data_IF_006371197597
#
_entry.id   IF_006371197597
#
_cell.length_a   1.000
_cell.length_b   1.000
_cell.length_c   1.000
_cell.angle_alpha   90.00
_cell.angle_beta   90.00
_cell.angle_gamma   90.00
#
_symmetry.space_group_name_H-M   'P 1'
#
loop_
_entity.id
_entity.type
_entity.pdbx_description
1 polymer ?
#
# COMPACT_ATOMS: atom_id res chain seq x y z
N UNK A 1 19.56 -46.75 35.46
CA UNK A 1 20.72 -45.68 34.42
C UNK A 1 19.67 -45.57 33.10
N UNK A 2 18.85 -46.70 32.40
CA UNK A 2 17.71 -46.20 31.15
C UNK A 2 16.85 -46.15 31.32
N UNK A 3 16.52 -45.99 32.46
CA UNK A 3 14.99 -45.97 33.04
C UNK A 3 14.94 -44.10 33.35
N UNK A 4 16.10 -43.93 33.88
CA UNK A 4 16.50 -42.34 34.70
C UNK A 4 17.09 -41.26 33.31
N UNK A 5 17.30 -42.10 32.51
CA UNK A 5 17.48 -41.46 31.33
C UNK A 5 16.83 -41.11 30.00
N UNK A 6 15.49 -41.11 30.25
CA UNK A 6 14.17 -40.94 29.41
C UNK A 6 14.17 -41.47 28.04
N UNK A 7 14.65 -42.71 27.57
CA UNK A 7 15.36 -43.53 26.25
C UNK A 7 13.75 -44.52 26.38
N UNK A 8 12.66 -44.62 26.90
CA UNK A 8 12.12 -45.63 26.34
C UNK A 8 11.72 -45.28 24.71
N UNK A 9 12.23 -45.90 23.85
CA UNK A 9 11.56 -46.04 22.67
C UNK A 9 10.34 -46.62 22.64
N UNK A 10 9.04 -45.86 22.87
CA UNK A 10 7.59 -46.89 23.11
C UNK A 10 7.47 -47.69 21.60
N UNK A 11 7.55 -48.64 21.59
CA UNK A 11 6.78 -49.16 20.39
C UNK A 11 5.82 -49.07 19.52
N UNK A 12 5.12 -47.86 19.80
CA UNK A 12 3.71 -46.86 19.03
C UNK A 12 4.45 -45.88 18.11
N UNK A 13 5.87 -45.25 18.25
CA UNK A 13 6.22 -44.16 17.62
C UNK A 13 6.28 -43.85 15.71
N UNK A 14 6.21 -45.42 15.26
CA UNK A 14 5.55 -45.27 14.06
C UNK A 14 4.70 -45.01 13.54
N UNK A 15 3.57 -45.66 14.43
CA UNK A 15 1.98 -45.38 13.85
C UNK A 15 1.42 -43.97 14.46
N UNK A 16 1.91 -43.22 15.12
CA UNK A 16 1.85 -41.86 15.53
C UNK A 16 2.37 -40.73 14.86
N UNK A 17 3.41 -41.40 14.63
CA UNK A 17 3.79 -40.78 12.70
C UNK A 17 3.49 -40.67 11.80
N UNK A 18 3.21 -42.28 11.24
CA UNK A 18 2.12 -42.30 10.13
C UNK A 18 1.16 -41.18 10.07
N UNK A 19 0.24 -41.45 11.32
CA UNK A 19 -0.99 -40.81 11.29
C UNK A 19 -0.52 -38.96 11.34
N UNK A 20 0.43 -38.37 11.66
CA UNK A 20 0.69 -37.12 11.82
C UNK A 20 1.13 -36.97 10.42
N UNK A 21 2.13 -37.47 9.92
CA UNK A 21 2.12 -37.65 8.15
C UNK A 21 0.79 -37.25 7.14
N UNK A 22 0.01 -38.53 7.81
CA UNK A 22 -1.43 -38.58 7.05
C UNK A 22 -2.18 -36.71 7.43
N UNK A 23 -2.23 -36.60 8.58
CA UNK A 23 -3.52 -35.35 8.59
C UNK A 23 -2.34 -34.26 8.13
N UNK A 24 -1.11 -34.03 8.13
CA UNK A 24 -0.06 -32.64 7.81
C UNK A 24 -0.76 -32.84 6.06
N UNK A 25 -0.41 -33.89 5.19
CA UNK A 25 -1.02 -34.29 4.04
C UNK A 25 -2.38 -34.39 3.26
N UNK A 26 -3.76 -34.20 4.79
CA UNK A 26 -4.62 -33.99 4.17
C UNK A 26 -4.94 -32.62 4.39
N UNK A 27 -4.29 -31.68 5.42
CA UNK A 27 -4.42 -30.11 5.76
C UNK A 27 -4.14 -29.59 4.34
N UNK A 28 -2.59 -30.15 3.95
CA UNK A 28 -2.07 -29.23 2.75
C UNK A 28 -2.78 -29.54 1.74
N UNK A 29 -3.41 -30.62 1.16
CA UNK A 29 -4.24 -31.07 0.04
C UNK A 29 -5.78 -30.14 0.46
N UNK A 30 -6.00 -29.70 1.57
CA UNK A 30 -7.46 -28.84 1.53
C UNK A 30 -6.47 -27.49 1.25
N UNK A 31 -5.54 -26.81 1.93
CA UNK A 31 -5.34 -25.85 1.81
C UNK A 31 -4.54 -25.44 -0.20
N UNK A 32 -4.26 -26.58 -0.80
CA UNK A 32 -3.91 -26.48 -2.01
C UNK A 32 -5.67 -26.60 -2.82
N UNK A 33 -6.33 -27.26 -2.64
CA UNK A 33 -7.72 -27.09 -2.94
C UNK A 33 -8.05 -25.59 -2.81
N UNK A 34 -8.27 -25.09 -1.83
CA UNK A 34 -8.67 -23.55 -1.16
C UNK A 34 -7.98 -22.78 -1.86
N UNK A 35 -7.17 -22.83 -2.12
CA UNK A 35 -6.12 -21.51 -2.82
C UNK A 35 -6.29 -21.71 -4.12
N UNK A 36 -6.55 -23.51 -5.04
CA UNK A 36 -6.94 -23.12 -6.34
C UNK A 36 -8.58 -22.87 -6.76
N UNK A 37 -9.29 -23.07 -5.58
CA UNK A 37 -11.08 -22.59 -5.98
C UNK A 37 -10.86 -20.60 -5.78
N UNK A 38 -10.32 -20.51 -5.01
CA UNK A 38 -10.46 -18.77 -4.73
C UNK A 38 -9.33 -17.68 -4.69
N UNK A 39 -8.22 -18.75 -4.78
CA UNK A 39 -6.92 -17.74 -5.23
C UNK A 39 -5.61 -18.30 -5.93
N UNK A 40 -6.12 -18.58 -7.27
CA UNK A 40 -5.50 -19.14 -8.39
C UNK A 40 -4.23 -18.22 -8.54
N UNK A 41 -4.40 -16.75 -8.70
CA UNK A 41 -3.44 -16.07 -9.35
C UNK A 41 -2.05 -15.92 -8.27
N UNK A 42 -2.53 -16.25 -6.29
CA UNK A 42 -1.46 -16.41 -5.23
C UNK A 42 -0.95 -18.65 -5.97
N UNK A 43 -1.79 -18.87 -6.39
CA UNK A 43 -1.15 -20.49 -6.65
C UNK A 43 -0.19 -20.37 -7.70
N UNK A 44 -0.20 -19.27 -8.54
CA UNK A 44 0.90 -19.23 -9.97
C UNK A 44 1.75 -18.49 -9.48
N UNK A 45 1.93 -17.64 -8.40
CA UNK A 45 2.83 -16.89 -7.67
C UNK A 45 3.90 -17.75 -6.96
N UNK A 46 5.32 -18.15 -7.39
CA UNK A 46 5.95 -18.99 -6.33
C UNK A 46 6.09 -17.76 -5.27
N UNK A 47 6.45 -16.73 -5.07
CA UNK A 47 7.08 -16.21 -4.16
C UNK A 47 5.64 -15.60 -2.99
N UNK A 48 4.40 -15.66 -3.46
CA UNK A 48 3.61 -15.45 -2.26
C UNK A 48 3.06 -17.21 -1.72
N UNK A 49 2.87 -18.20 -2.64
CA UNK A 49 2.97 -19.21 -2.23
C UNK A 49 4.27 -19.23 -1.12
N UNK A 50 5.46 -19.08 -1.49
CA UNK A 50 6.56 -19.65 -0.70
C UNK A 50 6.52 -18.49 0.47
N UNK A 51 5.95 -17.18 0.58
CA UNK A 51 5.52 -16.44 1.32
C UNK A 51 4.28 -16.89 2.89
N UNK A 52 3.16 -17.53 2.56
CA UNK A 52 2.17 -18.10 3.13
C UNK A 52 3.43 -19.53 3.77
N UNK A 53 3.87 -20.64 2.98
CA UNK A 53 4.72 -21.47 3.67
C UNK A 53 5.56 -20.72 4.71
N UNK A 54 6.74 -19.95 4.54
CA UNK A 54 7.43 -19.09 5.47
C UNK A 54 6.92 -19.14 6.78
N UNK A 55 5.43 -18.39 6.23
CA UNK A 55 4.77 -17.34 7.71
C UNK A 55 4.17 -18.97 8.49
N UNK A 56 3.87 -19.57 7.94
CA UNK A 56 2.95 -20.86 8.19
C UNK A 56 4.27 -21.45 9.13
N UNK A 57 5.62 -21.98 8.76
CA UNK A 57 6.82 -22.64 9.51
C UNK A 57 7.25 -21.65 10.26
N UNK A 58 7.57 -20.69 10.02
CA UNK A 58 7.90 -19.84 10.99
C UNK A 58 7.36 -19.48 12.73
N UNK A 59 5.64 -19.45 12.13
CA UNK A 59 5.07 -19.39 13.56
C UNK A 59 4.53 -20.50 14.14
N UNK A 60 4.85 -21.84 13.23
CA UNK A 60 4.86 -22.99 14.45
C UNK A 60 6.50 -23.39 14.61
N UNK A 61 7.77 -23.04 13.79
CA UNK A 61 8.64 -23.34 14.69
C UNK A 61 8.95 -22.67 15.80
N UNK A 62 8.46 -21.23 15.94
CA UNK A 62 8.94 -19.87 17.06
C UNK A 62 7.72 -21.22 17.93
N UNK A 63 6.33 -21.27 17.93
CA UNK A 63 5.90 -22.28 18.96
C UNK A 63 6.11 -23.87 19.39
N UNK A 64 6.84 -24.00 18.34
CA UNK A 64 7.70 -25.51 18.61
C UNK A 64 8.67 -25.11 20.10
N UNK A 65 10.05 -24.02 19.66
CA UNK A 65 10.61 -23.58 20.90
C UNK A 65 10.30 -23.20 21.82
N UNK A 66 9.14 -22.30 21.86
CA UNK A 66 8.61 -21.53 23.20
C UNK A 66 7.58 -23.27 24.13
N UNK A 67 7.17 -24.27 23.31
CA UNK A 67 7.19 -25.45 24.22
C UNK A 67 8.07 -26.46 24.47
N UNK A 68 9.42 -25.96 24.23
CA UNK A 68 10.75 -26.61 25.01
C UNK A 68 11.06 -25.90 26.20
N UNK A 69 10.67 -24.52 26.57
CA UNK A 69 11.53 -23.19 27.47
C UNK A 69 10.35 -23.90 28.63
N UNK A 70 11.06 -24.53 29.47
CA UNK A 70 10.78 -24.58 31.26
C UNK A 70 10.27 -23.26 31.94
N UNK A 71 9.57 -22.20 32.24
CA UNK A 71 9.11 -21.08 32.80
C UNK A 71 9.39 -21.09 34.33
N UNK A 72 9.11 -22.43 35.04
CA UNK A 72 8.37 -23.05 36.46
C UNK A 72 9.03 -24.64 36.16
N UNK A 73 9.69 -25.03 37.77
CA UNK A 73 9.40 -26.37 38.14
C UNK A 73 8.51 -26.90 38.48
N UNK A 74 7.27 -26.32 38.04
CA UNK A 74 6.01 -26.58 38.35
C UNK A 74 5.08 -26.88 37.18
N UNK A 75 4.90 -28.51 36.93
CA UNK A 75 4.73 -28.37 35.52
C UNK A 75 3.54 -28.31 34.86
N UNK A 76 2.32 -27.89 35.80
CA UNK A 76 1.28 -27.09 35.46
C UNK A 76 1.38 -25.60 34.53
N UNK A 77 2.36 -25.40 34.78
CA UNK A 77 2.71 -23.66 34.57
C UNK A 77 3.68 -23.72 33.35
N UNK A 78 4.60 -25.00 33.18
CA UNK A 78 4.77 -24.99 31.81
C UNK A 78 3.95 -25.53 30.68
N UNK A 79 3.00 -26.42 30.95
CA UNK A 79 1.59 -26.49 29.97
C UNK A 79 1.09 -24.87 29.46
N UNK A 80 1.00 -24.15 30.39
CA UNK A 80 0.54 -23.20 30.00
C UNK A 80 1.04 -22.06 28.83
N UNK A 81 2.52 -22.52 28.61
CA UNK A 81 3.00 -21.99 27.36
C UNK A 81 2.51 -22.67 26.13
N UNK A 82 1.45 -23.12 25.79
CA UNK A 82 0.66 -23.12 24.36
C UNK A 82 -0.19 -21.88 24.16
N UNK A 83 -0.74 -21.16 25.35
CA UNK A 83 -1.21 -19.39 25.06
C UNK A 83 -0.33 -18.83 24.64
N UNK A 84 1.19 -19.19 24.52
CA UNK A 84 2.18 -17.93 23.41
C UNK A 84 2.42 -18.43 22.33
N UNK A 85 1.54 -19.28 21.64
CA UNK A 85 1.90 -19.33 20.40
C UNK A 85 1.87 -18.07 19.60
N UNK A 86 2.50 -17.28 18.51
CA UNK A 86 2.50 -16.40 18.47
C UNK A 86 1.28 -16.97 16.70
N UNK A 87 0.10 -16.80 16.91
CA UNK A 87 -0.58 -17.55 15.65
C UNK A 87 -1.35 -15.95 15.33
N UNK A 88 -1.11 -15.41 16.20
CA UNK A 88 -2.06 -13.52 15.85
C UNK A 88 -1.07 -12.89 15.13
N UNK A 89 0.48 -13.48 14.92
CA UNK A 89 1.14 -12.62 14.48
C UNK A 89 1.33 -13.32 12.63
N UNK A 90 1.26 -14.54 12.71
CA UNK A 90 1.29 -14.58 11.41
C UNK A 90 -0.04 -14.75 10.81
N UNK A 91 -1.28 -14.52 11.24
CA UNK A 91 -2.49 -13.77 10.75
C UNK A 91 -2.84 -12.38 10.15
N UNK A 92 -1.72 -11.46 11.36
CA UNK A 92 -1.81 -10.45 11.23
C UNK A 92 -1.34 -10.33 9.62
N UNK A 93 -0.14 -10.65 9.64
CA UNK A 93 0.95 -10.35 8.62
C UNK A 93 0.63 -10.78 7.19
N UNK A 94 -0.08 -12.24 7.66
CA UNK A 94 -0.64 -12.94 5.98
C UNK A 94 -2.53 -11.53 5.43
N UNK A 95 -2.91 -10.85 6.23
CA UNK A 95 -3.42 -10.16 6.16
C UNK A 95 -3.34 -8.97 5.60
N UNK A 96 -2.39 -8.43 5.98
CA UNK A 96 -1.36 -7.70 5.68
C UNK A 96 -0.67 -7.32 4.27
N UNK A 97 -0.11 -8.47 4.11
CA UNK A 97 1.02 -8.46 2.82
C UNK A 97 0.00 -9.56 1.82
N UNK A 98 -1.10 -9.83 2.08
CA UNK A 98 -1.93 -11.30 1.08
C UNK A 98 -3.19 -10.66 1.04
N UNK A 99 -3.65 -11.45 1.89
CA UNK A 99 -5.36 -10.92 1.91
C UNK A 99 -5.89 -11.76 3.09
N UNK A 100 -7.16 -10.72 3.44
CA UNK A 100 -7.97 -10.69 4.72
C UNK A 100 -8.25 -12.29 5.02
N UNK A 101 -9.40 -12.36 3.78
CA UNK A 101 -10.37 -13.66 3.57
C UNK A 101 -9.30 -15.25 3.75
N UNK A 102 -8.11 -14.70 3.04
CA UNK A 102 -6.97 -16.08 2.97
C UNK A 102 -6.62 -16.30 4.51
N UNK A 103 -5.99 -14.78 5.15
CA UNK A 103 -5.12 -15.11 6.53
C UNK A 103 -6.70 -15.99 7.41
N UNK A 104 -7.92 -15.57 7.39
CA UNK A 104 -8.26 -16.50 8.25
C UNK A 104 -8.48 -17.84 8.26
N UNK A 105 -8.61 -18.13 7.05
CA UNK A 105 -8.28 -19.32 6.67
C UNK A 105 -7.20 -20.57 7.13
N UNK A 106 -5.69 -19.69 6.70
CA UNK A 106 -4.88 -20.15 7.34
C UNK A 106 -4.53 -19.75 9.01
N UNK A 107 -5.29 -19.02 9.39
CA UNK A 107 -5.25 -18.72 10.98
C UNK A 107 -5.88 -20.19 11.81
N UNK A 108 -7.14 -20.80 10.89
CA UNK A 108 -7.53 -21.83 11.42
C UNK A 108 -6.83 -23.17 11.52
N UNK A 109 -6.43 -23.05 10.14
CA UNK A 109 -4.78 -24.53 9.69
C UNK A 109 -3.39 -23.86 11.14
N UNK A 110 -3.25 -23.02 11.53
CA UNK A 110 -2.14 -22.92 12.21
C UNK A 110 -3.00 -23.14 13.79
N UNK A 111 -3.96 -22.73 14.01
CA UNK A 111 -4.58 -22.92 15.26
C UNK A 111 -4.68 -24.18 15.40
N UNK A 112 -5.48 -25.11 14.24
CA UNK A 112 -5.16 -26.72 14.64
C UNK A 112 -3.73 -27.36 14.52
N UNK A 113 -2.84 -26.79 14.35
CA UNK A 113 -1.47 -27.16 14.46
C UNK A 113 -0.61 -26.92 15.48
N UNK A 114 -1.42 -25.56 16.72
CA UNK A 114 -0.76 -25.50 17.24
C UNK A 114 -1.57 -26.24 18.71
N UNK A 115 -2.84 -26.62 18.32
CA UNK A 115 -3.48 -27.78 19.63
C UNK A 115 -2.95 -29.10 19.18
N UNK A 116 -2.03 -29.41 18.14
CA UNK A 116 -1.74 -31.13 18.00
C UNK A 116 -0.17 -30.56 18.50
N UNK A 117 0.20 -29.74 18.75
CA UNK A 117 1.62 -29.61 19.12
C UNK A 117 1.79 -29.69 21.10
N UNK A 118 0.83 -29.20 21.85
CA UNK A 118 0.48 -29.63 23.05
C UNK A 118 -0.26 -30.96 23.16
N UNK A 119 0.37 -31.65 24.29
CA UNK A 119 -0.79 -32.42 25.07
C UNK A 119 -1.53 -31.58 26.23
N UNK A 120 -3.19 -32.71 26.38
CA UNK A 120 -3.71 -32.51 27.37
C UNK A 120 -4.46 -31.43 26.98
N UNK A 121 -4.42 -29.62 27.24
CA UNK A 121 -5.31 -29.19 26.55
C UNK A 121 -5.34 -28.28 25.33
N UNK A 122 -4.73 -29.16 24.43
CA UNK A 122 -4.84 -28.95 23.16
C UNK A 122 -5.64 -28.35 22.62
N UNK A 123 -7.01 -28.25 22.68
CA UNK A 123 -8.19 -27.50 22.23
C UNK A 123 -8.12 -26.49 22.55
N UNK A 124 -7.96 -26.37 23.84
CA UNK A 124 -8.06 -24.56 24.90
C UNK A 124 -6.75 -23.87 23.53
N UNK A 125 -6.15 -23.94 22.99
CA UNK A 125 -5.10 -23.54 22.90
C UNK A 125 -5.17 -22.99 21.05
N UNK A 126 -5.93 -24.35 20.81
CA UNK A 126 -6.33 -23.94 19.25
C UNK A 126 -7.25 -23.00 19.59
N UNK A 127 -8.80 -23.15 20.39
CA UNK A 127 -9.06 -21.98 20.44
C UNK A 127 -9.00 -20.66 20.47
N UNK A 128 -8.05 -20.55 21.20
CA UNK A 128 -7.58 -18.99 21.88
C UNK A 128 -6.58 -18.57 21.16
N UNK A 129 -6.09 -19.77 20.00
CA UNK A 129 -4.86 -19.12 19.18
C UNK A 129 -5.99 -18.51 17.57
N UNK A 130 -7.17 -19.40 17.12
CA UNK A 130 -7.85 -19.08 16.25
C UNK A 130 -8.67 -17.85 16.82
N UNK A 131 -9.32 -17.50 17.87
CA UNK A 131 -9.77 -16.28 18.25
C UNK A 131 -8.67 -15.00 18.57
N UNK A 132 -7.62 -14.97 18.96
CA UNK A 132 -6.68 -13.98 18.53
C UNK A 132 -6.25 -14.14 17.67
N UNK A 133 -6.18 -14.82 16.46
CA UNK A 133 -5.96 -14.45 15.29
C UNK A 133 -6.65 -13.73 14.40
N UNK A 134 -8.29 -14.26 15.18
CA UNK A 134 -8.82 -13.75 14.09
C UNK A 134 -9.60 -11.98 14.30
N UNK A 135 -9.54 -11.55 15.67
CA UNK A 135 -9.26 -10.08 16.12
C UNK A 135 -8.24 -9.77 15.42
N UNK A 136 -6.90 -10.20 15.65
CA UNK A 136 -5.60 -9.50 15.20
C UNK A 136 -5.59 -9.09 13.80
N UNK A 137 -6.73 -9.95 12.84
CA UNK A 137 -6.86 -10.00 11.97
C UNK A 137 -7.83 -8.47 11.35
N UNK A 138 -8.85 -8.53 12.21
CA UNK A 138 -9.62 -7.02 12.15
C UNK A 138 -9.27 -6.26 12.89
N UNK A 139 -8.11 -6.28 13.43
CA UNK A 139 -7.47 -5.34 14.07
C UNK A 139 -6.84 -4.42 13.14
N UNK A 140 -6.41 -5.32 11.92
CA UNK A 140 -5.79 -4.93 10.53
C UNK A 140 -6.12 -4.24 9.65
N UNK A 141 -7.46 -4.59 9.37
CA UNK A 141 -8.28 -4.85 8.31
C UNK A 141 -8.03 -3.44 7.47
N UNK A 142 -7.74 -2.05 8.34
CA UNK A 142 -7.86 -1.02 7.81
C UNK A 142 -6.93 0.01 8.49
N UNK A 143 -5.62 -0.65 8.24
CA UNK A 143 -3.98 0.46 8.57
C UNK A 143 -4.37 1.89 7.69
N UNK A 144 -4.52 2.83 8.65
CA UNK A 144 -4.09 3.99 8.53
C UNK A 144 -2.83 4.82 8.79
N UNK A 145 -2.29 3.80 9.97
CA UNK A 145 -1.24 4.19 10.79
C UNK A 145 -0.23 3.07 11.88
N UNK A 146 0.84 3.65 11.67
CA UNK A 146 1.50 2.03 12.55
C UNK A 146 1.03 1.76 13.85
N UNK A 147 0.51 2.98 14.27
CA UNK A 147 -0.30 2.96 16.15
C UNK A 147 -1.51 2.17 15.73
N UNK A 148 -2.30 1.59 14.54
CA UNK A 148 -3.30 0.65 14.63
C UNK A 148 -2.66 -0.68 14.61
N UNK A 149 -1.51 -1.09 14.44
CA UNK A 149 -0.68 -1.94 14.30
C UNK A 149 -0.69 -2.81 16.03
N UNK A 150 -0.10 -1.75 16.72
CA UNK A 150 0.26 -1.54 18.20
C UNK A 150 -0.99 -1.82 18.92
N UNK A 151 -2.57 -0.81 17.98
CA UNK A 151 -3.60 -1.32 19.04
C UNK A 151 -4.47 -2.46 18.61
N UNK A 152 -4.10 -3.41 17.71
CA UNK A 152 -4.45 -4.92 17.37
C UNK A 152 -4.09 -5.43 18.42
N UNK A 153 -2.47 -5.43 19.11
CA UNK A 153 -2.12 -5.99 19.86
C UNK A 153 -2.95 -5.94 21.28
N UNK A 154 -3.11 -5.17 21.88
CA UNK A 154 -4.60 -4.58 23.10
C UNK A 154 -5.24 -5.36 22.82
N UNK A 155 -5.77 -5.82 21.52
CA UNK A 155 -7.55 -6.17 21.09
C UNK A 155 -7.24 -8.07 21.14
N UNK A 156 -5.87 -8.41 20.89
CA UNK A 156 -5.28 -9.16 21.14
C UNK A 156 -5.42 -9.92 22.65
N UNK A 157 -5.24 -8.80 23.49
CA UNK A 157 -4.55 -9.32 24.58
C UNK A 157 -6.03 -9.17 25.39
N UNK A 158 -6.90 -7.80 25.04
CA UNK A 158 -8.26 -8.35 25.63
C UNK A 158 -8.96 -9.92 25.69
N UNK A 159 -9.23 -10.02 24.05
CA UNK A 159 -9.93 -11.46 23.76
C UNK A 159 -9.18 -12.63 24.54
N UNK A 160 -7.92 -12.46 24.63
CA UNK A 160 -6.90 -13.61 25.16
C UNK A 160 -7.69 -13.95 26.75
N UNK A 161 -7.71 -12.97 26.95
CA UNK A 161 -8.26 -12.50 28.48
C UNK A 161 -9.90 -13.10 28.55
N UNK A 162 -10.36 -13.01 27.84
CA UNK A 162 -11.73 -13.39 27.44
C UNK A 162 -11.95 -14.92 27.81
N UNK A 163 -11.59 -15.55 26.64
CA UNK A 163 -11.33 -16.62 26.17
C UNK A 163 -11.16 -17.29 26.87
N UNK A 164 -9.56 -17.49 27.63
CA UNK A 164 -9.14 -18.13 28.93
C UNK A 164 -9.74 -18.43 29.76
N UNK A 165 -10.66 -17.23 30.20
CA UNK A 165 -11.61 -17.24 31.72
C UNK A 165 -12.49 -18.40 31.04
N UNK A 166 -13.40 -18.01 29.82
CA UNK A 166 -14.40 -18.68 29.49
C UNK A 166 -14.11 -20.51 29.49
N UNK A 167 -12.58 -20.56 28.48
CA UNK A 167 -12.37 -21.87 28.52
C UNK A 167 -12.10 -22.82 29.63
N UNK A 168 -11.49 -21.88 30.59
CA UNK A 168 -11.33 -22.47 32.43
C UNK A 168 -12.55 -22.72 32.81
N UNK A 169 -13.51 -21.77 32.73
CA UNK A 169 -14.79 -21.81 33.50
C UNK A 169 -15.48 -23.47 32.63
N UNK A 170 -15.45 -23.29 31.75
CA UNK A 170 -16.48 -24.79 30.50
C UNK A 170 -15.20 -25.97 30.93
N UNK A 171 -13.82 -25.63 31.76
CA UNK A 171 -12.91 -27.11 31.62
C UNK A 171 -12.81 -27.60 33.06
N UNK A 172 -13.86 -26.44 34.05
CA UNK A 172 -14.24 -26.69 35.41
C UNK A 172 -13.08 -27.06 36.28
N UNK A 173 -12.12 -26.23 36.22
CA UNK A 173 -10.65 -26.56 36.99
C UNK A 173 -10.40 -24.97 37.09
N UNK A 174 -10.58 -24.56 38.06
CA UNK A 174 -10.73 -23.25 38.13
C UNK A 174 -9.70 -23.12 39.67
N UNK A 175 -8.14 -23.65 39.36
CA UNK A 175 -7.18 -22.88 40.59
C UNK A 175 -7.13 -21.18 39.96
N UNK A 176 -7.45 -20.63 41.13
CA UNK A 176 -7.24 -18.86 40.79
C UNK A 176 -5.88 -19.05 40.24
N UNK A 177 -4.93 -19.15 40.86
CA UNK A 177 -3.21 -18.86 40.16
C UNK A 177 -3.18 -19.33 38.94
N UNK A 178 -3.18 -20.56 38.75
CA UNK A 178 -3.67 -21.26 37.57
C UNK A 178 -3.96 -20.01 36.16
N UNK A 179 -5.19 -19.61 36.66
CA UNK A 179 -5.92 -18.73 36.25
C UNK A 179 -5.28 -17.52 35.91
N UNK A 180 -4.56 -16.88 36.58
CA UNK A 180 -3.81 -15.52 36.61
C UNK A 180 -2.88 -15.52 35.45
N UNK A 181 -2.24 -17.02 35.86
CA UNK A 181 -0.65 -17.00 35.06
C UNK A 181 -1.24 -17.40 33.70
N UNK A 182 -2.30 -18.02 33.32
CA UNK A 182 -3.25 -18.16 32.07
C UNK A 182 -3.43 -16.93 31.44
N UNK A 183 -3.65 -15.64 31.77
CA UNK A 183 -3.98 -14.46 31.43
C UNK A 183 -3.07 -13.73 31.56
N UNK A 184 -1.85 -13.61 32.40
CA UNK A 184 -0.74 -12.69 31.93
C UNK A 184 0.13 -13.32 30.97
N UNK A 185 -0.27 -14.99 30.83
CA UNK A 185 0.49 -15.12 29.16
C UNK A 185 -0.11 -15.32 28.06
N UNK A 186 -1.77 -14.83 28.09
CA UNK A 186 -2.39 -14.40 27.24
C UNK A 186 -2.15 -13.10 26.88
N UNK A 187 -1.84 -12.15 27.90
CA UNK A 187 -1.80 -10.38 27.20
C UNK A 187 0.12 -10.62 26.90
N UNK A 188 0.33 -11.69 27.27
CA UNK A 188 2.12 -11.19 27.14
C UNK A 188 1.94 -11.42 25.56
N UNK A 189 1.53 -13.03 25.19
CA UNK A 189 0.96 -13.13 23.69
C UNK A 189 0.34 -11.87 22.93
N UNK A 190 -0.58 -11.71 23.25
CA UNK A 190 -1.27 -10.36 22.38
C UNK A 190 -0.31 -9.40 22.30
N UNK A 191 0.18 -8.73 23.16
CA UNK A 191 1.53 -7.74 22.68
C UNK A 191 2.64 -8.13 21.98
N UNK A 192 3.16 -9.08 22.38
CA UNK A 192 4.02 -9.82 21.54
C UNK A 192 3.65 -10.33 20.35
N UNK A 193 2.52 -11.19 19.93
CA UNK A 193 2.40 -11.10 18.70
C UNK A 193 2.37 -9.81 17.43
N UNK A 194 1.94 -8.55 18.28
CA UNK A 194 2.07 -6.91 17.50
C UNK A 194 3.45 -6.70 17.03
N UNK A 195 4.03 -6.75 18.40
CA UNK A 195 5.65 -6.64 18.24
C UNK A 195 6.40 -7.50 17.16
N UNK A 196 6.10 -8.95 17.24
CA UNK A 196 6.61 -9.76 16.02
C UNK A 196 5.93 -9.29 15.02
N UNK A 197 4.87 -8.86 14.49
CA UNK A 197 4.60 -8.59 13.31
C UNK A 197 5.04 -7.32 12.84
N UNK A 198 5.40 -6.33 13.58
CA UNK A 198 5.61 -5.16 12.97
C UNK A 198 6.99 -5.06 12.99
N UNK A 199 7.75 -6.00 13.77
CA UNK A 199 9.22 -6.27 13.98
C UNK A 199 9.34 -7.22 12.26
N UNK A 200 9.20 -7.94 11.60
CA UNK A 200 9.30 -9.19 10.56
C UNK A 200 8.63 -7.87 9.52
N UNK A 201 7.35 -7.40 9.26
CA UNK A 201 6.73 -6.88 8.30
C UNK A 201 7.51 -6.21 7.02
N UNK A 202 8.67 -4.94 7.62
CA UNK A 202 9.27 -4.93 6.68
C UNK A 202 10.46 -5.39 5.76
N UNK A 203 11.01 -6.34 6.59
CA UNK A 203 12.09 -7.61 6.10
C UNK A 203 11.30 -8.49 5.02
N UNK A 204 9.93 -9.10 5.27
CA UNK A 204 8.86 -10.04 4.03
C UNK A 204 8.58 -8.52 2.90
N UNK A 205 8.43 -7.35 3.39
CA UNK A 205 8.03 -6.58 2.39
C UNK A 205 8.93 -6.31 1.41
N UNK A 206 10.10 -6.37 2.07
CA UNK A 206 11.71 -6.05 0.92
C UNK A 206 12.04 -7.64 0.23
N UNK A 207 12.15 -8.44 1.44
CA UNK A 207 12.34 -9.79 0.45
C UNK A 207 11.30 -10.41 -0.63
N UNK A 208 10.20 -10.13 -0.53
CA UNK A 208 8.97 -10.55 -1.27
C UNK A 208 8.64 -9.41 -2.15
N UNK A 209 9.10 -8.47 -2.69
CA UNK A 209 8.39 -6.88 -3.44
C UNK A 209 6.96 -7.03 -3.23
N UNK A 210 7.02 -6.96 -1.83
CA UNK A 210 5.35 -6.78 -1.84
C UNK A 210 5.01 -5.20 -1.28
N UNK A 211 4.05 -4.58 -1.87
CA UNK A 211 3.82 -3.34 -1.84
C UNK A 211 2.68 -3.38 -0.59
N UNK A 212 2.98 -3.44 0.69
CA UNK A 212 1.51 -2.90 1.86
C UNK A 212 0.97 -1.30 2.16
N UNK A 213 0.16 -1.52 2.59
CA UNK A 213 -0.63 -0.50 2.61
C UNK A 213 0.13 0.52 3.72
N UNK A 214 1.06 -0.10 4.67
CA UNK A 214 2.10 0.40 5.91
C UNK A 214 3.26 1.35 4.98
N UNK A 215 3.71 0.30 3.46
CA UNK A 215 4.85 0.85 2.56
C UNK A 215 4.33 2.03 2.05
N UNK A 216 3.25 2.11 1.34
CA UNK A 216 2.19 3.55 0.62
C UNK A 216 2.48 4.39 2.02
N UNK A 217 1.88 4.17 3.49
CA UNK A 217 1.97 5.22 4.11
C UNK A 217 3.12 5.87 4.10
N UNK A 218 4.33 5.16 4.46
CA UNK A 218 5.50 5.39 4.49
C UNK A 218 5.79 6.55 3.62
N UNK A 219 5.86 5.94 2.21
CA UNK A 219 5.99 7.19 1.27
C UNK A 219 5.09 7.72 1.16
N UNK A 220 4.36 8.03 1.29
CA UNK A 220 3.35 9.48 1.27
C UNK A 220 3.91 10.13 2.46
N UNK A 221 4.84 9.86 3.13
CA UNK A 221 5.20 11.04 3.69
C UNK A 221 6.11 11.96 3.44
N UNK A 222 6.07 13.04 3.43
CA UNK A 222 6.89 14.34 2.44
C UNK A 222 8.09 14.55 3.00
N UNK A 223 8.64 13.90 3.48
CA UNK A 223 9.65 13.80 4.44
C UNK A 223 10.99 12.78 4.12
N UNK A 224 10.12 11.90 2.93
CA UNK A 224 10.86 10.75 2.39
C UNK A 224 11.61 11.38 1.32
N UNK A 225 12.93 10.81 1.20
CA UNK A 225 14.02 11.89 0.68
C UNK A 225 13.48 12.35 -0.40
N UNK A 226 13.43 11.68 -1.66
CA UNK A 226 13.04 11.88 -2.88
C UNK A 226 12.01 12.88 -3.09
N UNK A 227 10.48 12.48 -1.95
CA UNK A 227 9.83 13.80 -2.34
C UNK A 227 10.54 15.20 -1.64
N UNK A 228 10.75 15.15 -0.81
CA UNK A 228 11.42 16.39 0.52
C UNK A 228 12.63 16.61 -0.77
N UNK A 229 13.06 16.48 -1.61
CA UNK A 229 13.96 16.99 -2.85
C UNK A 229 13.21 17.50 -3.95
N UNK A 230 11.96 16.60 -4.30
CA UNK A 230 10.98 17.01 -5.20
C UNK A 230 10.23 18.71 -4.98
N UNK A 231 10.64 18.95 -3.74
CA UNK A 231 9.71 19.84 -2.95
C UNK A 231 10.91 21.12 -3.15
N UNK A 232 11.85 20.40 -2.54
CA UNK A 232 13.67 21.95 -2.77
C UNK A 232 13.96 22.35 -3.93
N UNK A 233 14.22 21.09 -4.93
CA UNK A 233 14.62 21.28 -6.11
C UNK A 233 13.75 21.76 -6.91
N UNK A 234 12.08 20.87 -7.45
CA UNK A 234 11.60 21.04 -8.43
C UNK A 234 10.10 21.69 -7.88
N UNK A 235 9.88 22.80 -7.00
CA UNK A 235 8.53 22.78 -6.09
C UNK A 235 7.23 22.99 -7.24
N UNK A 236 7.42 23.30 -8.27
CA UNK A 236 6.21 23.39 -9.13
C UNK A 236 5.79 21.67 -9.48
N UNK A 237 6.56 21.20 -9.95
CA UNK A 237 6.64 19.40 -10.22
C UNK A 237 5.92 18.85 -9.00
N UNK A 238 6.37 19.60 -7.35
CA UNK A 238 6.00 19.12 -6.25
C UNK A 238 4.30 19.26 -6.33
N UNK A 239 4.27 20.65 -6.18
CA UNK A 239 2.49 21.19 -6.18
C UNK A 239 1.57 20.40 -7.13
N UNK A 240 2.17 20.46 -9.02
CA UNK A 240 1.39 19.74 -9.45
C UNK A 240 1.03 18.28 -9.61
N UNK A 241 2.05 17.75 -9.01
CA UNK A 241 2.27 16.20 -8.33
C UNK A 241 0.81 15.81 -7.08
N UNK A 242 0.91 17.02 -6.20
CA UNK A 242 0.37 16.46 -5.06
C UNK A 242 -1.65 17.17 -5.98
N UNK A 243 -1.90 17.83 -6.28
CA UNK A 243 -2.85 18.17 -7.46
C UNK A 243 -3.24 16.75 -8.20
N UNK A 244 -2.91 16.58 -9.11
CA UNK A 244 -2.81 14.92 -9.67
C UNK A 244 -3.52 14.04 -8.57
N UNK A 245 -2.49 13.74 -7.31
CA UNK A 245 -3.31 12.81 -6.73
C UNK A 245 -4.32 12.94 -6.28
N UNK A 246 -4.52 14.31 -5.80
CA UNK A 246 -5.59 14.48 -4.75
C UNK A 246 -6.78 14.45 -6.11
N UNK A 247 -6.57 14.97 -7.51
CA UNK A 247 -7.70 14.26 -8.31
C UNK A 247 -7.95 13.33 -8.95
N UNK A 248 -6.81 12.17 -8.91
CA UNK A 248 -6.66 10.76 -9.04
C UNK A 248 -7.72 9.87 -7.82
N UNK A 249 -6.94 10.12 -6.91
CA UNK A 249 -7.30 9.27 -5.15
C UNK A 249 -8.93 9.54 -5.63
N UNK A 250 -9.54 10.69 -5.63
CA UNK A 250 -11.17 10.97 -5.47
C UNK A 250 -12.01 10.06 -6.41
N UNK A 251 -11.63 9.37 -7.42
CA UNK A 251 -12.25 9.13 -8.33
C UNK A 251 -11.81 7.34 -8.56
N UNK A 252 -10.48 7.03 -7.58
CA UNK A 252 -9.94 5.64 -7.45
C UNK A 252 -11.13 4.56 -6.93
N UNK A 253 -11.60 5.10 -5.22
CA UNK A 253 -12.55 3.79 -4.88
C UNK A 253 -14.40 3.82 -6.07
N UNK A 254 -14.63 4.97 -6.28
CA UNK A 254 -15.91 4.60 -7.24
C UNK A 254 -15.83 3.32 -8.82
N UNK A 255 -14.18 3.38 -8.90
CA UNK A 255 -14.28 2.47 -10.13
C UNK A 255 -13.15 1.49 -9.48
N UNK A 256 -13.46 0.87 -8.19
CA UNK A 256 -12.93 -0.13 -7.67
C UNK A 256 -11.19 -0.08 -8.46
N UNK A 257 -10.39 0.89 -7.59
CA UNK A 257 -8.76 1.20 -8.01
C UNK A 257 -8.76 1.04 -6.73
N UNK A 258 -7.22 1.06 -6.33
CA UNK A 258 -6.69 1.25 -4.48
C UNK A 258 -6.82 2.85 -4.69
N UNK A 259 -6.98 3.59 -3.77
CA UNK A 259 -7.07 5.38 -3.68
C UNK A 259 -5.70 5.68 -3.16
N UNK A 260 -5.04 4.43 -2.07
CA UNK A 260 -3.29 5.31 -1.64
C UNK A 260 -2.41 4.53 -2.53
N UNK A 261 -2.45 3.62 -3.25
CA UNK A 261 -2.10 3.23 -4.38
C UNK A 261 -1.28 4.67 -5.73
N UNK A 262 -2.65 4.75 -5.75
CA UNK A 262 -3.32 5.96 -6.70
C UNK A 262 -2.56 7.20 -6.38
N UNK A 263 -2.90 8.03 -5.05
CA UNK A 263 -1.86 8.93 -4.46
C UNK A 263 -0.68 9.20 -4.09
N UNK A 264 -0.35 7.73 -3.67
CA UNK A 264 1.44 7.57 -3.71
C UNK A 264 1.96 7.53 -5.06
N UNK A 265 1.65 6.53 -6.07
CA UNK A 265 2.27 6.77 -7.60
C UNK A 265 2.17 8.11 -8.23
N UNK A 266 1.14 9.34 -7.60
CA UNK A 266 0.86 10.31 -8.01
C UNK A 266 1.89 11.32 -7.63
N UNK A 267 2.43 10.65 -6.37
CA UNK A 267 3.30 11.92 -5.83
C UNK A 267 5.12 11.71 -6.46
N UNK A 268 5.13 10.27 -7.07
CA UNK A 268 6.71 9.98 -7.13
C UNK A 268 6.18 10.11 -8.73
N UNK A 269 5.42 9.90 -9.82
CA UNK A 269 5.44 9.88 -11.46
C UNK A 269 6.36 10.87 -12.17
N UNK A 270 6.48 11.59 -11.28
CA UNK A 270 7.31 13.05 -12.17
C UNK A 270 8.44 13.24 -11.09
N UNK A 271 9.47 12.35 -10.48
CA UNK A 271 10.56 12.59 -9.95
C UNK A 271 11.33 12.87 -10.72
N UNK A 272 11.43 11.78 -11.96
CA UNK A 272 12.23 12.48 -13.15
C UNK A 272 13.12 13.76 -13.23
N UNK A 273 11.93 15.08 -12.92
CA UNK A 273 12.02 16.12 -13.26
C UNK A 273 13.16 16.61 -12.36
N UNK A 274 13.36 16.13 -11.48
CA UNK A 274 14.44 16.39 -10.72
C UNK A 274 15.71 16.03 -11.10
N UNK A 275 16.02 15.90 -12.26
CA UNK A 275 17.58 16.21 -13.29
C UNK A 275 17.37 17.36 -13.53
N UNK A 276 16.62 17.69 -14.13
CA UNK A 276 16.88 19.18 -15.13
C UNK A 276 15.35 19.98 -15.11
N UNK A 277 15.21 20.55 -13.54
CA UNK A 277 14.01 21.43 -13.37
C UNK A 277 13.59 22.42 -14.46
N UNK A 278 14.42 23.21 -14.40
CA UNK A 278 14.63 24.26 -15.06
C UNK A 278 13.74 24.10 -16.82
N UNK A 279 13.50 23.05 -17.46
CA UNK A 279 13.40 22.33 -18.19
C UNK A 279 11.71 21.94 -18.44
N UNK A 280 10.91 21.84 -17.06
CA UNK A 280 9.73 21.95 -16.99
C UNK A 280 8.87 23.15 -16.54
N UNK A 281 8.20 23.34 -17.62
CA UNK A 281 7.31 25.14 -17.57
C UNK A 281 6.79 25.58 -15.96
N UNK A 282 6.55 24.05 -15.14
CA UNK A 282 5.62 24.29 -13.73
C UNK A 282 6.74 24.90 -12.55
N UNK A 283 8.29 24.93 -12.51
CA UNK A 283 9.43 25.09 -12.66
C UNK A 283 10.15 26.52 -13.07
N UNK A 284 9.57 27.25 -14.08
CA UNK A 284 9.92 28.27 -14.55
C UNK A 284 9.91 29.63 -14.01
N UNK A 285 10.18 29.93 -12.96
CA UNK A 285 9.80 31.03 -12.35
C UNK A 285 11.00 32.32 -12.37
N UNK A 286 10.58 33.12 -13.53
CA UNK A 286 10.63 34.47 -13.93
C UNK A 286 12.14 34.20 -15.17
N UNK A 287 12.64 33.22 -15.17
CA UNK A 287 13.19 32.73 -16.51
C UNK A 287 12.63 32.52 -17.95
N UNK A 288 14.08 32.60 -19.11
CA UNK A 288 13.36 32.30 -20.11
C UNK A 288 13.31 31.02 -20.48
N UNK A 289 11.89 30.63 -21.31
CA UNK A 289 12.42 29.29 -21.67
C UNK A 289 13.20 28.88 -22.36
N UNK A 290 14.08 27.82 -22.17
CA UNK A 290 15.11 27.05 -22.79
C UNK A 290 14.33 26.53 -24.08
N UNK A 291 13.57 25.92 -23.62
CA UNK A 291 12.92 25.39 -24.91
C UNK A 291 12.96 26.02 -26.51
N UNK A 292 12.82 27.85 -26.60
CA UNK A 292 12.84 28.42 -27.05
C UNK A 292 14.62 28.32 -27.95
N UNK A 293 15.47 27.86 -27.18
CA UNK A 293 16.64 28.05 -27.66
C UNK A 293 17.58 26.72 -28.65
N UNK A 294 16.78 25.85 -28.40
CA UNK A 294 16.84 24.45 -28.84
C UNK A 294 16.37 23.83 -29.86
N UNK A 295 16.18 22.81 -30.76
CA UNK A 295 15.55 22.08 -31.55
C UNK A 295 14.62 21.27 -31.00
N UNK A 296 13.28 21.58 -31.84
CA UNK A 296 12.27 20.47 -31.04
C UNK A 296 12.41 19.04 -30.92
N UNK A 297 13.36 18.50 -31.55
CA UNK A 297 13.45 16.85 -31.69
C UNK A 297 14.63 16.82 -30.19
N UNK A 298 15.14 18.01 -29.74
CA UNK A 298 16.27 17.90 -28.56
C UNK A 298 14.99 18.32 -27.22
N UNK A 299 14.41 19.12 -27.24
CA UNK A 299 13.47 19.08 -26.78
C UNK A 299 12.62 18.34 -26.05
N UNK A 300 12.08 17.33 -27.37
CA UNK A 300 11.30 16.46 -27.13
C UNK A 300 12.00 15.38 -26.22
N UNK A 301 13.76 14.98 -26.69
CA UNK A 301 14.39 13.83 -26.14
C UNK A 301 14.44 14.48 -24.39
N UNK A 302 14.84 15.87 -23.95
CA UNK A 302 14.84 16.08 -22.32
C UNK A 302 13.78 16.05 -21.31
N UNK A 303 12.45 16.27 -22.23
CA UNK A 303 11.64 15.99 -21.92
C UNK A 303 10.90 14.66 -21.57
N UNK A 304 10.66 13.93 -23.14
CA UNK A 304 10.55 11.86 -22.92
C UNK A 304 11.60 11.20 -21.71
N UNK A 305 12.81 12.01 -21.29
CA UNK A 305 14.14 11.29 -21.06
C UNK A 305 13.46 11.54 -19.02
N UNK A 306 12.72 12.03 -18.51
CA UNK A 306 12.21 11.95 -17.28
C UNK A 306 11.66 11.10 -16.97
N UNK A 307 10.78 10.19 -17.56
CA UNK A 307 10.43 8.47 -17.44
C UNK A 307 11.68 7.49 -17.11
N UNK A 308 12.90 7.82 -17.94
CA UNK A 308 14.10 7.22 -17.78
C UNK A 308 14.74 7.30 -16.15
N UNK A 309 14.77 8.53 -16.15
CA UNK A 309 15.53 9.18 -15.02
C UNK A 309 14.80 8.89 -13.23
N UNK A 310 13.91 9.60 -13.82
CA UNK A 310 12.30 9.18 -12.92
C UNK A 310 12.91 7.53 -11.97
N UNK A 311 12.44 6.76 -13.19
CA UNK A 311 12.80 5.43 -12.82
C UNK A 311 14.11 4.82 -12.59
N UNK A 312 15.39 5.07 -12.80
CA UNK A 312 16.39 5.37 -12.73
C UNK A 312 16.92 5.77 -10.44
N UNK A 313 16.25 7.27 -10.41
CA UNK A 313 15.99 7.70 -9.19
C UNK A 313 15.32 6.67 -8.03
N UNK A 314 14.14 6.09 -8.70
CA UNK A 314 13.17 5.08 -8.22
C UNK A 314 14.26 4.47 -7.51
N UNK A 315 14.96 3.51 -8.74
CA UNK A 315 15.46 2.41 -8.55
C UNK A 315 16.26 2.41 -7.29
N UNK A 316 17.21 3.43 -7.21
CA UNK A 316 18.34 3.98 -6.24
C UNK A 316 17.37 4.22 -4.60
N UNK A 317 16.24 4.29 -4.80
CA UNK A 317 15.47 4.80 -3.38
C UNK A 317 14.80 3.85 -3.06
N UNK A 318 15.02 2.21 -3.96
CA UNK A 318 14.41 1.21 -3.46
C UNK A 318 13.02 1.77 -3.39
N UNK A 319 12.50 2.25 -4.30
CA UNK A 319 11.17 2.43 -4.64
C UNK A 319 10.51 1.06 -4.95
N UNK A 320 9.25 0.45 -4.63
CA UNK A 320 8.60 -0.46 -4.65
C UNK A 320 7.86 -0.27 -5.99
N UNK A 321 8.00 -2.02 -6.93
CA UNK A 321 7.72 -1.57 -8.21
C UNK A 321 6.38 -0.88 -8.89
N UNK A 322 5.20 -1.37 -7.62
CA UNK A 322 4.09 -0.51 -8.29
C UNK A 322 4.12 0.84 -8.54
N UNK A 323 5.32 1.27 -7.74
CA UNK A 323 5.16 2.92 -7.45
C UNK A 323 5.65 3.14 -8.74
N UNK A 324 7.11 2.37 -9.30
CA UNK A 324 7.95 2.59 -10.29
C UNK A 324 7.14 2.61 -11.94
N UNK A 325 6.06 1.79 -11.58
CA UNK A 325 5.09 1.44 -12.83
C UNK A 325 4.46 3.58 -13.17
N UNK A 326 4.22 3.43 -11.93
CA UNK A 326 3.63 5.40 -12.39
C UNK A 326 4.52 6.25 -12.71
N UNK A 327 5.83 5.60 -12.62
CA UNK A 327 6.81 6.68 -13.29
C UNK A 327 7.01 6.24 -14.70
N UNK A 328 7.03 5.08 -14.30
CA UNK A 328 7.38 4.17 -16.18
C UNK A 328 5.74 4.93 -17.27
N UNK A 329 5.29 4.59 -17.31
CA UNK A 329 3.85 4.49 -17.51
C UNK A 329 2.68 5.96 -17.63
N UNK A 330 2.98 6.66 -16.81
CA UNK A 330 1.51 7.48 -16.81
C UNK A 330 1.87 8.45 -17.70
N UNK A 331 2.43 8.45 -18.98
CA UNK A 331 2.61 9.16 -20.54
C UNK A 331 2.14 8.13 -21.33
N UNK A 332 2.66 6.69 -20.87
CA UNK A 332 2.28 5.79 -21.52
C UNK A 332 3.36 6.03 -23.25
N UNK A 333 2.09 5.60 -24.35
CA UNK A 333 3.01 6.30 -25.88
C UNK A 333 2.54 7.49 -26.23
N UNK A 334 2.33 8.62 -25.53
CA UNK A 334 1.75 9.59 -25.67
C UNK A 334 2.38 10.02 -26.68
N UNK A 335 1.92 11.44 -27.77
CA UNK A 335 2.89 11.70 -28.45
C UNK A 335 2.88 13.66 -27.89
N UNK A 336 4.53 13.92 -27.87
CA UNK A 336 4.76 15.52 -27.20
C UNK A 336 4.45 16.40 -28.16
N UNK A 337 3.01 16.58 -27.93
CA UNK A 337 2.11 17.26 -29.44
C UNK A 337 2.89 18.91 -29.42
N UNK A 338 3.32 19.71 -28.39
CA UNK A 338 4.12 20.73 -28.81
C UNK A 338 5.03 20.70 -29.57
N UNK A 339 6.26 20.10 -29.32
CA UNK A 339 7.13 19.76 -30.20
C UNK A 339 7.04 19.24 -31.48
N UNK A 340 6.30 18.45 -31.60
CA UNK A 340 5.92 17.61 -32.36
C UNK A 340 5.22 18.71 -33.59
N UNK A 341 4.06 19.48 -33.64
CA UNK A 341 3.69 20.13 -34.31
C UNK A 341 4.85 21.65 -34.67
N UNK A 342 5.71 22.28 -33.61
CA UNK A 342 7.27 23.11 -33.52
C UNK A 342 8.15 22.70 -34.74
N UNK A 343 7.95 21.19 -34.96
CA UNK A 343 8.75 20.28 -35.51
C UNK A 343 8.26 20.13 -36.98
N UNK A 344 7.03 19.82 -37.11
CA UNK A 344 6.67 19.93 -38.21
C UNK A 344 6.53 21.49 -39.15
N UNK A 345 5.97 22.54 -38.36
CA UNK A 345 6.50 23.88 -39.16
C UNK A 345 7.47 23.80 -39.41
N UNK A 346 8.46 23.57 -38.72
CA UNK A 346 9.92 23.79 -39.11
C UNK A 346 10.38 22.86 -40.46
N UNK A 347 9.15 21.73 -40.45
CA UNK A 347 9.72 20.65 -41.54
C UNK A 347 9.67 21.24 -42.96
N UNK A 348 10.68 21.59 -44.17
CA UNK A 348 10.22 21.80 -45.21
C UNK A 348 10.17 20.79 -46.45
N UNK A 349 10.49 19.37 -46.13
CA UNK A 349 10.95 17.98 -46.67
C UNK A 349 9.79 17.26 -46.15
N UNK A 350 8.81 17.33 -45.59
CA UNK A 350 8.14 16.07 -44.87
C UNK A 350 8.30 15.04 -44.39
N UNK A 351 9.52 15.54 -43.25
CA UNK A 351 10.21 13.87 -43.82
C UNK A 351 10.11 13.96 -41.54
N UNK A 352 9.68 14.38 -41.18
CA UNK A 352 9.01 14.05 -39.56
C UNK A 352 8.80 13.24 -39.30
N UNK A 353 9.07 11.66 -38.53
CA UNK A 353 8.18 10.52 -38.06
C UNK A 353 7.63 11.29 -36.53
N UNK A 354 6.29 11.10 -36.40
CA UNK A 354 5.52 11.06 -35.11
C UNK A 354 6.09 10.28 -34.43
N UNK A 355 6.80 9.27 -34.82
CA UNK A 355 7.47 8.33 -33.53
C UNK A 355 8.53 8.64 -32.80
N UNK A 356 9.48 9.65 -33.69
CA UNK A 356 10.51 10.38 -32.84
C UNK A 356 9.67 11.00 -31.62
N UNK A 357 8.75 11.42 -31.55
CA UNK A 357 7.96 12.80 -30.68
C UNK A 357 7.26 11.72 -29.27
N UNK A 358 7.40 10.57 -30.06
CA UNK A 358 6.62 9.52 -28.49
C UNK A 358 7.01 9.07 -27.71
N UNK A 359 6.76 9.06 -25.87
CA UNK A 359 6.89 8.27 -24.89
C UNK A 359 7.73 6.77 -25.26
N UNK A 360 8.69 6.06 -25.03
CA UNK A 360 8.44 4.72 -25.47
C UNK A 360 7.71 3.95 -24.64
N UNK A 361 6.76 4.36 -23.92
CA UNK A 361 5.42 3.06 -22.91
C UNK A 361 6.43 2.28 -21.77
N UNK A 362 6.11 1.58 -21.25
CA UNK A 362 4.37 0.71 -21.90
C UNK A 362 3.15 1.67 -21.73
N UNK A 363 2.43 1.20 -22.43
CA UNK A 363 1.10 1.97 -22.22
C UNK A 363 0.33 1.14 -20.62
N UNK A 364 -0.56 2.28 -19.81
CA UNK A 364 -0.89 1.81 -18.60
C UNK A 364 -1.84 0.45 -18.40
N UNK A 365 -1.01 -0.41 -17.90
CA UNK A 365 -1.48 -1.61 -17.77
C UNK A 365 -2.60 -2.01 -16.39
N UNK A 366 -3.05 -0.95 -15.52
CA UNK A 366 -3.53 -0.86 -14.89
C UNK A 366 -4.76 0.00 -14.96
N UNK A 367 -5.62 0.41 -13.97
CA UNK A 367 -7.16 1.29 -13.54
C UNK A 367 -5.89 2.11 -12.76
N UNK A 368 -5.26 2.25 -11.73
CA UNK A 368 -4.57 3.12 -11.25
C UNK A 368 -3.56 3.60 -11.80
N UNK A 369 -2.58 3.45 -13.04
CA UNK A 369 -2.07 4.00 -13.84
C UNK A 369 -2.56 4.82 -14.83
N UNK A 370 -3.82 4.19 -15.47
CA UNK A 370 -4.78 4.92 -16.02
C UNK A 370 -5.29 6.38 -15.98
N UNK A 371 -5.72 5.87 -14.31
CA UNK A 371 -5.98 7.06 -13.78
C UNK A 371 -5.08 8.30 -13.80
N UNK A 372 -4.16 7.66 -13.20
CA UNK A 372 -2.65 9.15 -13.03
C UNK A 372 -2.60 9.55 -14.31
N UNK A 373 -2.47 8.89 -15.35
CA UNK A 373 -2.26 9.63 -16.79
C UNK A 373 -3.71 10.80 -17.07
N UNK A 374 -4.30 9.93 -16.73
CA UNK A 374 -5.95 11.01 -16.96
C UNK A 374 -5.87 12.22 -16.05
N UNK A 375 -5.34 12.01 -15.19
CA UNK A 375 -5.51 12.91 -14.08
C UNK A 375 -4.63 14.30 -14.25
N UNK A 376 -2.98 13.67 -14.65
CA UNK A 376 -2.01 14.27 -15.03
C UNK A 376 -2.26 15.00 -16.48
N UNK A 377 -3.16 14.54 -17.66
CA UNK A 377 -3.45 15.81 -18.87
C UNK A 377 -4.41 16.55 -18.26
N UNK A 378 -5.39 16.32 -17.45
CA UNK A 378 -6.43 16.94 -17.12
C UNK A 378 -5.52 17.83 -16.32
N UNK A 379 -5.04 18.11 -15.23
CA UNK A 379 -4.96 18.95 -14.22
C UNK A 379 -4.21 19.92 -15.14
N UNK A 380 -3.00 19.32 -16.15
CA UNK A 380 -2.01 20.62 -16.76
C UNK A 380 -2.92 21.40 -18.08
N UNK A 381 -3.88 20.55 -18.12
CA UNK A 381 -4.69 21.39 -19.77
C UNK A 381 -5.47 22.17 -18.55
N UNK A 382 -6.28 21.95 -17.71
CA UNK A 382 -7.15 22.73 -17.05
C UNK A 382 -6.18 23.91 -16.08
N UNK A 383 -4.99 23.54 -16.08
CA UNK A 383 -4.47 24.48 -15.11
C UNK A 383 -3.71 25.72 -16.22
N UNK A 384 -3.87 25.78 -17.25
CA UNK A 384 -3.45 26.36 -18.29
C UNK A 384 -4.85 27.05 -19.18
N UNK A 385 -6.26 26.72 -18.77
CA UNK A 385 -6.83 28.05 -19.16
C UNK A 385 -6.93 29.17 -18.44
N UNK A 386 -7.50 30.31 -19.12
CA UNK A 386 -7.42 31.94 -18.73
C UNK A 386 -8.35 32.00 -18.15
N UNK A 387 -9.46 31.45 -17.87
CA UNK A 387 -10.48 31.72 -17.38
C UNK A 387 -11.01 30.20 -17.12
N UNK A 388 -11.32 29.65 -16.36
CA UNK A 388 -11.81 27.97 -16.03
C UNK A 388 -13.32 28.44 -15.29
N UNK A 389 -14.22 28.27 -16.27
CA UNK A 389 -15.63 28.15 -16.08
C UNK A 389 -16.15 26.81 -16.15
N UNK A 390 -17.45 26.05 -14.99
CA UNK A 390 -17.49 25.15 -14.89
C UNK A 390 -18.25 23.96 -16.07
N UNK A 391 -18.23 24.85 -17.82
CA UNK A 391 -18.22 24.32 -18.56
C UNK A 391 -17.04 24.40 -19.53
N UNK A 392 -16.32 25.14 -19.10
CA UNK A 392 -14.24 24.97 -19.93
C UNK A 392 -13.82 23.83 -19.10
N UNK A 393 -13.96 23.75 -18.12
CA UNK A 393 -13.45 22.48 -17.51
C UNK A 393 -14.04 21.41 -17.88
N UNK A 394 -15.38 21.34 -17.84
CA UNK A 394 -15.73 19.85 -18.56
C UNK A 394 -15.66 19.75 -19.94
N UNK A 395 -15.60 20.30 -20.96
CA UNK A 395 -15.50 20.10 -22.01
C UNK A 395 -13.80 19.86 -22.16
N UNK A 396 -13.17 21.05 -21.47
CA UNK A 396 -11.63 20.31 -21.73
C UNK A 396 -11.58 18.47 -21.19
N UNK A 397 -11.78 18.32 -19.62
CA UNK A 397 -11.68 17.30 -19.29
C UNK A 397 -11.78 16.07 -19.91
N UNK A 398 -13.18 15.99 -20.88
CA UNK A 398 -13.86 15.20 -22.28
C UNK A 398 -12.90 14.96 -23.22
N UNK A 399 -12.22 16.31 -23.33
CA UNK A 399 -11.74 16.38 -24.83
C UNK A 399 -10.43 15.61 -24.43
N UNK A 400 -9.96 15.50 -23.12
CA UNK A 400 -8.62 14.84 -23.24
C UNK A 400 -8.86 13.60 -23.02
N UNK A 401 -9.57 13.32 -22.37
CA UNK A 401 -9.82 11.80 -22.00
C UNK A 401 -10.14 11.23 -23.45
N UNK A 402 -11.00 11.67 -24.09
CA UNK A 402 -11.23 11.30 -25.24
C UNK A 402 -10.07 11.32 -26.73
N UNK A 403 -9.34 12.17 -26.22
CA UNK A 403 -8.27 12.14 -27.02
C UNK A 403 -7.31 10.89 -26.35
N UNK A 404 -7.07 10.53 -25.31
CA UNK A 404 -6.40 9.22 -24.86
C UNK A 404 -7.33 8.05 -25.15
N UNK A 405 -8.53 8.18 -25.34
CA UNK A 405 -8.87 7.02 -25.87
C UNK A 405 -8.49 6.81 -27.32
N UNK A 406 -9.04 7.73 -28.26
CA UNK A 406 -8.74 7.79 -29.29
C UNK A 406 -7.24 7.34 -30.37
N UNK A 407 -5.90 7.94 -29.08
CA UNK A 407 -5.09 7.68 -29.29
C UNK A 407 -4.64 6.32 -29.00
N UNK A 408 -5.53 5.38 -28.29
CA UNK A 408 -5.47 4.08 -27.49
C UNK A 408 -4.84 3.67 -26.67
N UNK A 409 -4.25 4.80 -25.70
CA UNK A 409 -3.34 4.63 -24.91
C UNK A 409 -3.98 3.71 -23.58
N UNK A 410 -5.23 3.37 -23.46
CA UNK A 410 -6.41 3.14 -22.22
C UNK A 410 -6.52 1.20 -22.48
N UNK A 411 -6.00 0.81 -24.15
CA UNK A 411 -6.24 0.09 -24.67
C UNK A 411 -5.95 -1.61 -23.49
N UNK A 412 -4.88 -1.19 -22.98
CA UNK A 412 -4.24 -2.11 -22.28
C UNK A 412 -4.73 -1.90 -20.70
N UNK A 413 -5.08 -0.87 -20.21
CA UNK A 413 -6.07 -0.96 -19.03
C UNK A 413 -7.05 -1.46 -18.71
N UNK A 414 -7.92 -2.17 -17.55
CA UNK A 414 -8.82 -2.56 -17.75
C UNK A 414 -9.78 -1.87 -17.07
N UNK A 415 -9.90 -0.20 -17.85
CA UNK A 415 -11.18 0.97 -17.86
C UNK A 415 -12.22 0.17 -18.74
N UNK A 416 -13.45 0.42 -18.28
CA UNK A 416 -14.94 0.31 -18.72
C UNK A 416 -15.57 1.91 -19.64
N UNK A 417 -16.29 1.76 -20.20
CA UNK A 417 -16.60 2.96 -20.46
C UNK A 417 -17.49 3.86 -19.22
N UNK A 418 -18.33 3.15 -18.56
CA UNK A 418 -18.63 3.93 -17.00
C UNK A 418 -17.58 4.29 -15.93
N UNK A 419 -16.38 3.64 -16.05
CA UNK A 419 -15.14 4.42 -15.51
C UNK A 419 -14.77 5.42 -15.74
N UNK A 420 -14.81 5.73 -17.09
CA UNK A 420 -14.54 6.76 -17.69
C UNK A 420 -15.65 8.21 -17.16
N UNK A 421 -16.92 7.23 -17.26
CA UNK A 421 -17.98 8.77 -17.13
C UNK A 421 -17.54 9.23 -15.53
N UNK A 422 -17.38 8.13 -14.94
CA UNK A 422 -17.48 8.48 -13.31
C UNK A 422 -16.09 8.97 -13.21
N UNK A 423 -15.07 8.84 -13.57
CA UNK A 423 -13.93 9.63 -13.66
C UNK A 423 -14.40 11.25 -13.91
N UNK A 424 -14.80 11.25 -15.70
CA UNK A 424 -15.20 12.45 -15.63
C UNK A 424 -16.22 13.08 -14.89
N UNK A 425 -16.74 12.92 -14.36
CA UNK A 425 -17.49 13.59 -13.28
C UNK A 425 -16.61 13.89 -12.18
N UNK A 426 -16.06 12.94 -11.22
CA UNK A 426 -15.02 13.32 -10.40
C UNK A 426 -13.81 14.56 -11.02
N UNK A 427 -13.59 14.69 -11.57
CA UNK A 427 -12.67 15.34 -12.11
C UNK A 427 -13.21 17.07 -12.20
N UNK A 428 -14.56 16.89 -12.83
CA UNK A 428 -15.00 18.19 -13.03
C UNK A 428 -15.64 18.42 -11.84
N UNK A 429 -16.18 17.66 -11.02
CA UNK A 429 -16.60 18.30 -9.13
C UNK A 429 -15.43 18.70 -8.30
N UNK A 430 -14.47 17.89 -8.59
CA UNK A 430 -12.62 18.39 -7.85
C UNK A 430 -12.59 19.92 -8.73
N UNK A 431 -11.88 20.15 -9.90
CA UNK A 431 -11.37 20.92 -10.55
C UNK A 431 -12.22 22.37 -10.17
N UNK A 432 -13.63 21.95 -10.65
CA UNK A 432 -14.77 23.41 -9.87
C UNK A 432 -14.90 23.62 -9.07
N UNK A 433 -14.13 23.08 -7.45
CA UNK A 433 -13.84 23.55 -6.47
C UNK A 433 -12.62 24.02 -6.28
N UNK A 434 -11.46 23.37 -6.75
CA UNK A 434 -10.24 24.17 -6.66
C UNK A 434 -10.13 25.77 -7.30
N UNK A 435 -10.89 25.89 -8.38
CA UNK A 435 -10.88 26.69 -9.14
C UNK A 435 -12.16 28.03 -9.29
N UNK A 436 -12.50 27.82 -8.34
CA UNK A 436 -13.77 28.58 -7.93
C UNK A 436 -13.27 29.83 -7.40
N UNK A 437 -13.14 31.20 -8.54
CA UNK A 437 -12.88 32.26 -7.24
C UNK A 437 -13.68 32.13 -5.96
N UNK A 438 -12.54 32.27 -4.93
CA UNK A 438 -12.67 32.85 -3.69
C UNK A 438 -13.32 34.40 -4.12
N UNK A 439 -14.56 34.50 -3.71
CA UNK A 439 -15.28 36.03 -3.60
C UNK A 439 -14.11 37.14 -3.15
N UNK A 440 -13.68 37.99 -4.12
CA UNK A 440 -12.67 38.80 -4.08
C UNK A 440 -13.79 39.45 -3.27
N UNK A 441 -13.12 40.00 -1.64
CA UNK A 441 -13.58 41.28 -0.99
C UNK A 441 -13.86 42.21 -1.65
N UNK A 442 -14.87 42.77 -1.42
CA UNK A 442 -15.47 44.22 -2.28
C UNK A 442 -14.23 45.19 -2.02
N UNK A 443 -13.61 46.01 -3.40
CA UNK A 443 -12.55 47.08 -2.64
C UNK A 443 -13.18 47.90 -1.79
N UNK A 444 -14.35 48.20 -1.54
CA UNK A 444 -14.50 48.83 -0.04
C UNK A 444 -14.43 48.60 1.40
N UNK A 445 -14.22 47.12 1.33
CA UNK A 445 -13.50 46.58 2.44
C UNK A 445 -12.24 46.74 2.49
N UNK A 446 -11.34 46.44 1.55
CA UNK A 446 -10.03 46.84 1.58
C UNK A 446 -9.51 48.35 1.91
N UNK A 447 -10.09 48.76 1.53
CA UNK A 447 -10.15 50.73 1.40
C UNK A 447 -10.40 50.99 2.93
N UNK A 448 -11.72 50.47 3.55
CA UNK A 448 -11.89 50.37 4.81
C UNK A 448 -10.82 49.86 5.94
N UNK A 449 -10.14 49.31 5.57
CA UNK A 449 -9.15 48.56 6.42
C UNK A 449 -7.80 48.88 6.21
N UNK A 450 -7.35 49.59 5.10
CA UNK A 450 -6.46 51.27 4.93
C UNK A 450 -6.71 52.36 5.35
N UNK A 451 -7.86 52.89 5.73
CA UNK A 451 -8.45 53.79 6.64
C UNK A 451 -8.36 53.51 7.73
N UNK A 452 -8.98 52.49 8.60
CA UNK A 452 -8.53 52.20 10.02
C UNK A 452 -7.21 51.60 9.85
N UNK A 453 -5.67 51.50 9.31
CA UNK A 453 -4.52 51.24 9.65
C UNK A 453 -4.35 52.97 9.72
N UNK A 454 -4.59 53.67 8.70
CA UNK A 454 -4.25 55.45 8.96
C UNK A 454 -4.68 55.79 10.29
N UNK A 455 -6.27 55.70 10.36
CA UNK A 455 -6.61 56.40 12.16
C UNK A 455 -6.02 55.64 13.00
N UNK A 456 -5.10 54.61 13.13
CA UNK A 456 -4.52 54.18 14.60
C UNK A 456 -3.16 54.02 14.25
N UNK A 457 -2.75 54.71 13.76
CA UNK A 457 -1.32 55.17 13.58
C UNK A 457 -0.54 56.60 13.59
N UNK A 458 -0.85 57.09 15.32
CA UNK A 458 -0.21 58.15 15.81
C UNK A 458 -0.11 58.25 17.27
N UNK A 459 -0.19 56.75 17.79
CA UNK A 459 -0.07 56.99 19.59
C UNK A 459 1.03 55.85 19.71
N UNK A 460 2.22 55.96 19.21
CA UNK A 460 3.28 55.38 20.07
C UNK A 460 4.63 56.43 19.92
N UNK A 461 4.49 57.87 20.47
CA UNK A 461 6.03 58.09 20.83
C UNK A 461 5.84 58.62 22.24
#
# INVERSE_FOLDING_TARGET
LLEQLGMQRTPGNNLSFIGVCIFVGIIFLLMIEFLRRYYREILKNDKLIFLVGLIIVLVLLITRFISIIHISDQPDINALTGYLAPVAAGSMLLAVLIDSRLAHFITMVMAIFVGLLFEGQGLFYAITAFIGGTVGIFGVYRVNQTSDLARAGLYIAGVNILTIITLNLIGGSLTLNLLLYSIVIGVINGIASAVLMIGILPYLESAFSITSMIKLLELSNPNHYLLKRLLLEAPGTYHHSLMVGNLAEASAESINANPLLVRVGAYYHDIGKLKRPEYFVENQFGFDNPHEKIAPALSSLIITAHIKEGVELAREANLPQQVIDFIEQHHGTGLVKYFYNRALEEDRDGCISEGSFRYEGPKPQTKELALVMLADSVEAAVRSLQNPTPETIRNMVKSIIKDKLDDGQLENSPLTFKDLETITKSFCKILEGAYHKRIEYPEIIVKEFEKRRENHGDHDN
#
